data_IF_433402164186
#
_entry.id   IF_433402164186
#
_cell.length_a   1.000
_cell.length_b   1.000
_cell.length_c   1.000
_cell.angle_alpha   90.00
_cell.angle_beta   90.00
_cell.angle_gamma   90.00
#
_symmetry.space_group_name_H-M   'P 1'
#
loop_
_entity.id
_entity.type
_entity.pdbx_description
1 polymer ?
#
# COMPACT_ATOMS: atom_id res chain seq x y z
N UNK A 1 -13.56 11.02 15.91
CA UNK A 1 -14.09 9.69 15.62
C UNK A 1 -13.90 8.66 16.30
N UNK A 2 -12.27 8.29 16.65
CA UNK A 2 -11.86 7.03 17.55
C UNK A 2 -12.02 7.34 18.95
N UNK A 3 -11.94 8.28 19.24
CA UNK A 3 -11.71 9.02 20.63
C UNK A 3 -13.77 8.61 21.21
N UNK A 4 -14.34 9.19 20.40
CA UNK A 4 -15.35 8.85 20.83
C UNK A 4 -16.15 7.86 20.31
N UNK A 5 -15.45 6.64 19.58
CA UNK A 5 -15.75 5.75 19.84
C UNK A 5 -15.76 4.74 20.67
N UNK A 6 -14.42 5.34 21.79
CA UNK A 6 -13.86 4.26 22.69
C UNK A 6 -14.64 4.64 24.13
N UNK A 7 -15.57 6.05 23.80
CA UNK A 7 -16.08 6.44 25.04
C UNK A 7 -17.50 5.18 25.46
N UNK A 8 -18.43 4.78 23.94
CA UNK A 8 -19.37 4.22 24.01
C UNK A 8 -18.89 2.70 24.54
N UNK A 9 -18.14 2.22 25.37
CA UNK A 9 -17.89 1.15 25.99
C UNK A 9 -16.59 -0.10 24.94
N UNK A 10 -15.78 0.83 24.39
CA UNK A 10 -14.65 -0.19 23.78
C UNK A 10 -14.40 -1.28 24.82
N UNK A 11 -13.96 -2.41 24.03
CA UNK A 11 -13.63 -3.49 25.61
C UNK A 11 -11.83 -3.26 25.16
N UNK A 12 -11.10 -3.75 26.36
CA UNK A 12 -9.43 -4.28 26.39
C UNK A 12 -9.41 -4.76 24.98
N UNK A 13 -8.18 -4.68 24.15
CA UNK A 13 -8.68 -5.19 22.86
C UNK A 13 -7.13 -4.54 22.10
N UNK A 14 -6.45 -6.40 21.61
CA UNK A 14 -5.30 -5.83 21.25
C UNK A 14 -5.06 -6.73 19.65
N UNK A 15 -3.60 -6.56 18.78
CA UNK A 15 -4.15 -7.12 17.82
C UNK A 15 -2.67 -7.22 17.34
N UNK A 16 -2.34 -8.38 16.30
CA UNK A 16 -1.02 -8.50 15.60
C UNK A 16 -1.51 -8.74 13.99
N UNK A 17 -0.27 -8.63 13.02
CA UNK A 17 -0.39 -8.21 11.80
C UNK A 17 1.00 -8.91 11.37
N UNK A 18 0.77 -10.29 10.47
CA UNK A 18 2.32 -10.47 10.24
C UNK A 18 2.54 -9.80 8.35
N UNK A 19 3.31 -9.70 8.36
CA UNK A 19 4.02 -9.41 6.50
C UNK A 19 3.71 -10.58 6.07
N UNK A 20 2.89 -10.69 4.98
CA UNK A 20 2.52 -11.71 4.21
C UNK A 20 3.83 -12.22 3.65
N UNK A 21 3.89 -11.10 2.43
CA UNK A 21 5.20 -11.55 1.35
C UNK A 21 6.29 -11.63 2.30
N UNK A 22 6.40 -11.32 3.36
CA UNK A 22 8.06 -11.48 4.00
C UNK A 22 7.86 -13.47 4.63
N UNK A 23 6.48 -13.53 4.90
CA UNK A 23 6.21 -14.90 5.64
C UNK A 23 6.81 -16.37 4.49
N UNK A 24 5.92 -15.65 3.31
CA UNK A 24 6.20 -16.56 1.85
C UNK A 24 7.40 -16.46 1.53
N UNK A 25 8.16 -15.36 1.63
CA UNK A 25 9.79 -15.43 1.60
C UNK A 25 10.85 -15.93 1.94
N UNK A 26 10.33 -16.11 3.51
CA UNK A 26 10.92 -16.67 4.56
C UNK A 26 10.65 -18.55 4.35
N UNK A 27 9.27 -18.51 4.24
CA UNK A 27 8.89 -20.40 3.76
C UNK A 27 9.92 -20.88 2.81
N UNK A 28 9.77 -19.93 1.60
CA UNK A 28 10.52 -20.17 0.44
C UNK A 28 12.03 -20.05 0.08
N UNK A 29 12.68 -19.53 1.39
CA UNK A 29 14.32 -19.48 1.60
C UNK A 29 15.03 -18.28 0.63
N UNK A 30 13.71 -17.37 0.28
CA UNK A 30 14.15 -15.76 -0.24
C UNK A 30 14.65 -15.01 0.81
N UNK A 31 15.58 -14.33 0.56
CA UNK A 31 16.06 -13.06 1.08
C UNK A 31 14.96 -11.76 0.29
N UNK A 32 14.32 -11.66 -0.97
CA UNK A 32 13.56 -10.90 -1.83
C UNK A 32 12.16 -11.13 -1.71
N UNK A 33 11.61 -10.22 -0.82
CA UNK A 33 9.87 -10.37 -1.26
C UNK A 33 9.45 -10.04 -2.55
N UNK A 34 10.47 -9.39 -3.70
CA UNK A 34 9.74 -9.24 -4.77
C UNK A 34 9.62 -10.28 -5.93
N UNK A 35 10.55 -11.61 -5.51
CA UNK A 35 9.71 -13.00 -5.75
C UNK A 35 8.69 -13.55 -5.82
N UNK A 36 8.00 -13.02 -4.71
CA UNK A 36 6.62 -13.44 -4.59
C UNK A 36 5.68 -12.40 -4.74
N UNK A 37 5.65 -11.11 -5.41
CA UNK A 37 4.82 -10.65 -5.76
C UNK A 37 4.86 -10.36 -7.19
N UNK A 38 3.74 -10.63 -8.00
CA UNK A 38 3.53 -10.72 -9.47
C UNK A 38 3.85 -9.80 -9.97
N UNK A 39 3.49 -8.60 -9.31
CA UNK A 39 3.79 -7.30 -10.21
C UNK A 39 4.55 -6.33 -9.22
N UNK A 40 6.17 -6.24 -8.86
CA UNK A 40 7.06 -5.97 -7.67
C UNK A 40 7.03 -4.38 -8.78
N UNK A 41 7.35 -3.02 -8.07
CA UNK A 41 7.53 -2.32 -8.33
C UNK A 41 9.25 -2.17 -7.65
N UNK A 42 9.65 -1.15 -8.86
CA UNK A 42 11.28 -1.09 -8.26
C UNK A 42 11.89 0.03 -7.32
N UNK A 43 12.63 0.41 -7.01
CA UNK A 43 13.22 1.12 -5.76
C UNK A 43 12.59 2.54 -5.91
N UNK A 44 12.45 3.33 -7.06
CA UNK A 44 11.34 4.28 -7.20
C UNK A 44 9.92 4.47 -7.16
N UNK A 45 9.44 3.00 -6.40
CA UNK A 45 7.86 3.03 -6.52
C UNK A 45 7.29 2.72 -8.28
N UNK A 46 8.13 2.40 -9.29
CA UNK A 46 7.72 2.36 -10.42
C UNK A 46 7.16 0.99 -11.12
N UNK A 47 6.31 0.75 -11.47
CA UNK A 47 5.84 -0.19 -12.24
C UNK A 47 6.55 -0.10 -13.93
N UNK A 48 7.64 -0.97 -13.81
CA UNK A 48 8.40 -0.96 -15.28
C UNK A 48 7.73 -1.49 -16.38
N UNK A 49 6.46 -2.52 -16.08
CA UNK A 49 5.79 -3.36 -17.22
C UNK A 49 5.07 -2.72 -18.10
N UNK A 50 4.07 -1.41 -17.08
CA UNK A 50 2.92 -0.79 -17.78
C UNK A 50 3.13 0.70 -17.34
N UNK A 51 4.67 0.57 -17.34
CA UNK A 51 5.23 2.30 -17.12
C UNK A 51 3.94 3.32 -16.11
N UNK A 52 4.32 2.98 -14.80
CA UNK A 52 2.86 3.42 -13.85
C UNK A 52 4.45 4.32 -12.90
N UNK A 53 3.77 4.97 -12.36
CA UNK A 53 2.87 6.04 -12.51
C UNK A 53 3.29 6.97 -13.39
N UNK A 54 1.99 7.47 -14.56
CA UNK A 54 2.37 8.01 -15.37
C UNK A 54 1.43 9.74 -15.19
N UNK A 55 1.22 10.31 -16.05
CA UNK A 55 0.57 11.88 -16.24
C UNK A 55 -0.99 11.37 -16.40
N UNK A 56 -1.66 12.06 -15.67
CA UNK A 56 -2.84 12.08 -15.92
C UNK A 56 -3.37 13.61 -16.58
N UNK A 57 -4.85 13.25 -17.12
CA UNK A 57 -5.51 14.75 -17.57
C UNK A 57 -5.73 16.00 -17.00
N UNK A 58 -5.52 16.82 -17.37
CA UNK A 58 -5.54 17.81 -16.94
C UNK A 58 -7.35 18.31 -16.10
N UNK A 59 -8.29 17.55 -17.36
CA UNK A 59 -9.80 17.43 -17.15
C UNK A 59 -9.62 16.82 -15.86
N UNK A 60 -9.38 15.58 -15.72
CA UNK A 60 -8.99 15.24 -14.05
C UNK A 60 -9.18 15.66 -13.15
N UNK A 61 -7.75 16.32 -13.07
CA UNK A 61 -6.96 17.58 -12.15
C UNK A 61 -8.25 18.03 -11.84
N UNK A 62 -8.66 18.99 -12.79
CA UNK A 62 -10.14 19.67 -12.33
C UNK A 62 -10.90 19.24 -11.98
N UNK A 63 -11.68 18.01 -12.53
CA UNK A 63 -12.83 17.70 -11.66
C UNK A 63 -12.71 17.09 -10.39
N UNK A 64 -11.29 16.95 -9.65
CA UNK A 64 -10.85 16.59 -8.68
C UNK A 64 -10.59 17.77 -7.79
N UNK A 65 -10.65 19.48 -8.23
CA UNK A 65 -10.05 20.39 -7.78
C UNK A 65 -8.73 19.99 -7.15
N UNK A 66 -7.61 19.66 -8.00
CA UNK A 66 -6.29 19.01 -7.96
C UNK A 66 -5.34 20.19 -8.71
N UNK A 67 -4.34 20.38 -8.23
CA UNK A 67 -3.43 21.04 -8.63
C UNK A 67 -2.14 20.90 -8.61
N UNK A 68 -0.98 20.43 -9.01
CA UNK A 68 0.15 20.45 -9.77
C UNK A 68 0.73 21.57 -8.77
N UNK A 69 2.05 21.15 -8.48
CA UNK A 69 3.18 22.17 -8.26
C UNK A 69 3.79 22.46 -8.93
#
# INVERSE_FOLDING_TARGET
>A
FLMNAFEYGAPPHGGLAFGLDRLVATMGGSDSIRDYIAFPKNNSGRDVMIDAPSPIDTIQLNELGIQLK
#
